data_IF_182337059726
#
_entry.id   IF_182337059726
#
_cell.length_a   1.000
_cell.length_b   1.000
_cell.length_c   1.000
_cell.angle_alpha   90.00
_cell.angle_beta   90.00
_cell.angle_gamma   90.00
#
_symmetry.space_group_name_H-M   'P 1'
#
loop_
_entity.id
_entity.type
_entity.pdbx_description
1 polymer ?
#
# COMPACT_ATOMS: atom_id res chain seq x y z
N UNK A 1 7.89 7.04 3.51
CA UNK A 1 6.73 6.30 3.77
C UNK A 1 6.69 6.76 5.67
N UNK A 2 5.44 7.51 6.02
CA UNK A 2 4.99 8.25 7.66
C UNK A 2 4.81 7.04 8.55
N UNK A 3 3.35 6.62 8.42
CA UNK A 3 2.85 5.72 9.04
C UNK A 3 1.90 4.39 7.58
N UNK A 4 1.56 3.21 8.75
CA UNK A 4 1.11 1.83 7.52
C UNK A 4 -0.59 2.13 8.55
N UNK A 5 -1.51 1.77 8.55
CA UNK A 5 -2.87 1.61 9.04
C UNK A 5 -3.39 0.41 8.20
N UNK A 6 -4.20 -0.52 9.15
CA UNK A 6 -4.96 -1.48 8.60
C UNK A 6 -6.48 -1.46 8.52
N UNK A 7 -7.03 -1.76 7.61
CA UNK A 7 -8.83 -1.36 7.22
C UNK A 7 -9.26 -2.50 7.29
N UNK A 8 -10.33 -2.83 7.92
CA UNK A 8 -11.06 -4.21 8.00
C UNK A 8 -12.44 -3.98 7.43
N UNK A 9 -12.55 -4.68 5.73
CA UNK A 9 -13.77 -4.48 5.50
C UNK A 9 -14.93 -4.98 6.41
N UNK A 10 -14.49 -6.04 7.13
CA UNK A 10 -15.84 -6.26 8.24
C UNK A 10 -15.08 -6.76 9.18
N UNK A 11 -15.14 -5.96 10.33
CA UNK A 11 -14.78 -5.56 11.55
C UNK A 11 -15.19 -7.49 12.26
N UNK A 12 -16.07 -7.59 11.92
CA UNK A 12 -17.20 -8.72 12.75
C UNK A 12 -16.72 -10.56 12.01
N UNK A 13 -16.21 -10.80 11.15
CA UNK A 13 -15.79 -11.92 10.17
C UNK A 13 -14.44 -11.39 10.12
N UNK A 14 -13.38 -10.53 9.94
CA UNK A 14 -11.99 -9.97 10.15
C UNK A 14 -11.77 -10.75 8.29
N UNK A 15 -12.67 -10.96 7.43
CA UNK A 15 -12.06 -11.79 6.18
C UNK A 15 -11.81 -11.47 5.45
N UNK A 16 -11.35 -10.15 5.42
CA UNK A 16 -10.88 -9.23 4.04
C UNK A 16 -10.47 -7.49 5.08
N UNK A 17 -9.09 -7.42 4.51
CA UNK A 17 -8.49 -5.98 4.86
C UNK A 17 -7.73 -5.48 4.36
N UNK A 18 -7.36 -3.84 4.03
CA UNK A 18 -6.53 -3.57 3.29
C UNK A 18 -5.41 -2.82 3.67
N UNK A 19 -4.48 -2.64 3.60
CA UNK A 19 -3.34 -1.91 4.28
C UNK A 19 -2.67 -0.40 3.53
N UNK A 20 -3.63 0.66 4.16
CA UNK A 20 -3.21 1.74 3.86
C UNK A 20 -1.59 2.20 4.23
N UNK A 21 -1.18 3.03 3.07
CA UNK A 21 0.43 3.05 3.49
C UNK A 21 0.30 4.99 3.15
N UNK A 22 1.01 5.87 4.16
CA UNK A 22 1.04 7.18 4.14
C UNK A 22 2.42 7.19 4.07
N UNK A 23 2.23 8.37 2.62
CA UNK A 23 3.59 8.53 2.05
C UNK A 23 3.60 10.18 2.82
N UNK A 24 5.33 10.71 2.12
CA UNK A 24 5.46 11.98 2.55
C UNK A 24 6.36 12.36 1.29
N UNK A 25 6.05 13.12 0.16
CA UNK A 25 7.20 13.92 -0.69
C UNK A 25 6.87 15.10 -0.95
N UNK A 26 7.90 15.74 -2.14
CA UNK A 26 7.63 17.08 -2.39
C UNK A 26 6.40 17.03 -3.25
N UNK A 27 5.74 18.84 -3.61
CA UNK A 27 5.37 18.87 -4.52
C UNK A 27 5.47 18.37 -5.75
N UNK A 28 5.94 18.52 -6.60
CA UNK A 28 6.86 18.41 -7.73
C UNK A 28 6.92 16.66 -7.67
N UNK A 29 7.54 15.98 -7.26
CA UNK A 29 7.67 14.74 -6.68
C UNK A 29 5.64 13.84 -7.35
N UNK A 30 5.04 14.28 -5.97
CA UNK A 30 3.58 14.01 -6.37
C UNK A 30 2.63 14.14 -7.75
N UNK A 31 3.23 15.95 -8.39
CA UNK A 31 2.58 15.99 -9.28
C UNK A 31 3.30 14.65 -10.75
N UNK A 32 4.58 13.95 -10.45
CA UNK A 32 5.61 13.34 -10.98
C UNK A 32 4.41 11.95 -11.16
N UNK A 33 4.57 11.79 -9.82
CA UNK A 33 3.26 10.28 -9.02
C UNK A 33 2.04 10.27 -9.74
N UNK A 34 1.58 11.53 -9.43
CA UNK A 34 0.06 11.68 -10.35
C UNK A 34 0.14 11.12 -12.04
N UNK A 35 0.88 11.65 -12.97
CA UNK A 35 0.92 11.60 -14.14
C UNK A 35 1.76 9.95 -14.37
N UNK A 36 1.78 9.25 -13.81
CA UNK A 36 2.28 7.95 -14.07
C UNK A 36 1.48 6.62 -14.06
N UNK A 37 1.16 5.99 -15.39
CA UNK A 37 0.08 4.87 -15.72
C UNK A 37 -0.34 4.24 -14.50
N UNK A 38 0.54 3.80 -13.68
CA UNK A 38 0.81 2.69 -12.76
C UNK A 38 1.46 2.79 -11.52
N UNK A 39 0.85 2.57 -10.11
CA UNK A 39 2.34 2.48 -9.36
C UNK A 39 2.24 0.97 -8.76
N UNK A 40 2.84 0.63 -8.40
CA UNK A 40 3.33 -0.67 -8.21
C UNK A 40 3.68 -0.75 -6.90
N UNK A 41 3.30 -1.48 -6.06
CA UNK A 41 3.68 -1.82 -4.26
C UNK A 41 3.88 -3.38 -4.38
N UNK A 42 5.21 -3.41 -3.80
CA UNK A 42 6.07 -4.63 -3.55
C UNK A 42 5.87 -5.09 -2.08
N UNK A 43 5.60 -6.19 -1.82
CA UNK A 43 5.37 -6.42 -0.44
C UNK A 43 5.92 -7.90 -0.29
N UNK A 44 6.69 -7.56 0.83
CA UNK A 44 7.43 -8.61 1.68
C UNK A 44 6.77 -9.97 2.56
N UNK A 45 6.29 -10.86 2.38
CA UNK A 45 5.15 -11.88 2.85
C UNK A 45 6.50 -12.53 3.68
N UNK A 46 6.52 -12.47 5.12
CA UNK A 46 7.70 -12.99 5.45
C UNK A 46 7.72 -14.64 5.39
N UNK A 47 8.61 -15.25 4.86
CA UNK A 47 8.34 -16.76 4.47
C UNK A 47 7.77 -17.37 2.64
N UNK A 48 7.17 -16.68 2.30
CA UNK A 48 6.51 -17.11 1.18
C UNK A 48 7.28 -15.58 0.31
N UNK A 49 6.79 -15.74 -1.24
CA UNK A 49 7.78 -15.54 -2.52
C UNK A 49 6.81 -13.36 -2.03
N UNK A 50 7.91 -12.58 -2.52
CA UNK A 50 7.63 -11.14 -3.13
C UNK A 50 5.82 -11.09 -4.04
N UNK A 51 5.12 -10.61 -3.30
CA UNK A 51 4.11 -10.26 -4.24
C UNK A 51 4.01 -8.65 -4.37
N UNK A 52 3.75 -8.52 -6.15
CA UNK A 52 3.44 -6.95 -6.36
C UNK A 52 2.49 -6.62 -7.04
N UNK A 53 1.92 -5.88 -6.18
CA UNK A 53 0.43 -5.39 -6.86
C UNK A 53 0.19 -4.15 -7.24
N UNK A 54 -0.57 -3.63 -8.01
CA UNK A 54 -1.03 -2.05 -8.17
C UNK A 54 -1.40 -1.40 -7.22
N UNK A 55 -1.33 0.21 -6.41
CA UNK A 55 -2.20 0.83 -6.01
C UNK A 55 -3.27 0.83 -6.21
N UNK A 56 -4.27 0.53 -5.33
CA UNK A 56 -5.68 0.20 -5.55
C UNK A 56 -6.58 1.16 -5.50
N UNK A 57 -7.90 1.29 -5.81
CA UNK A 57 -8.92 2.71 -5.37
C UNK A 57 -9.90 1.69 -4.44
N UNK A 58 -9.34 1.34 -3.18
CA UNK A 58 -10.41 0.93 -2.76
C UNK A 58 -11.33 2.26 -1.73
N UNK A 59 -12.69 1.94 -1.44
CA UNK A 59 -13.33 2.86 -0.95
C UNK A 59 -13.98 4.42 -1.71
N UNK A 60 -13.19 4.11 -2.81
CA UNK A 60 -13.02 5.59 -3.34
C UNK A 60 -14.25 5.50 -4.95
N UNK A 61 -14.35 6.84 -5.63
CA UNK A 61 -14.85 6.39 -6.70
C UNK A 61 -14.36 5.82 -7.87
N UNK A 62 -14.62 5.22 -8.61
CA UNK A 62 -14.28 4.49 -10.16
C UNK A 62 -13.33 5.45 -10.70
N UNK A 63 -13.85 6.84 -10.79
CA UNK A 63 -13.36 7.90 -11.22
C UNK A 63 -12.15 8.77 -10.32
N UNK A 64 -12.10 8.61 -9.12
CA UNK A 64 -11.26 8.92 -8.37
C UNK A 64 -9.78 8.32 -8.72
N UNK A 65 -8.63 9.28 -7.93
CA UNK A 65 -7.50 8.42 -8.59
C UNK A 65 -6.90 7.63 -7.15
N UNK A 66 -6.30 6.54 -7.32
CA UNK A 66 -5.83 5.98 -5.90
C UNK A 66 -5.21 6.86 -5.05
N UNK A 67 -4.65 7.86 -4.96
CA UNK A 67 -4.65 8.76 -4.26
C UNK A 67 -4.84 9.11 -3.18
N UNK A 68 -5.06 9.19 -2.03
CA UNK A 68 -6.29 9.12 -0.91
C UNK A 68 -5.71 10.40 -0.10
N UNK A 69 -6.69 11.11 0.97
CA UNK A 69 -6.50 11.66 2.06
C UNK A 69 -5.27 12.82 1.49
N UNK A 70 -5.28 12.92 0.62
CA UNK A 70 -4.60 14.23 0.03
C UNK A 70 -4.23 15.98 1.00
N UNK A 71 -3.27 15.71 1.16
CA UNK A 71 -2.85 17.29 2.22
C UNK A 71 -1.85 17.80 1.77
N UNK A 72 -1.51 18.77 1.78
CA UNK A 72 -0.19 19.79 1.30
C UNK A 72 0.05 21.36 2.54
N UNK A 73 1.16 21.36 2.45
CA UNK A 73 1.30 23.16 3.16
C UNK A 73 2.20 23.66 2.44
N UNK A 74 1.94 23.33 0.95
CA UNK A 74 3.16 24.85 0.07
C UNK A 74 4.53 23.82 -0.53
N UNK A 75 5.16 23.06 0.41
CA UNK A 75 6.39 22.37 0.36
C UNK A 75 6.12 20.99 0.27
N UNK A 76 5.34 20.12 1.26
CA UNK A 76 5.26 18.66 1.62
C UNK A 76 3.90 18.56 0.83
N UNK A 77 3.52 17.54 -0.08
CA UNK A 77 2.33 16.63 0.29
C UNK A 77 2.53 15.38 0.48
N UNK A 78 0.89 15.05 1.75
CA UNK A 78 1.34 13.91 2.36
C UNK A 78 0.18 13.69 1.45
N UNK A 79 -0.15 11.96 1.45
CA UNK A 79 -1.05 11.30 0.57
C UNK A 79 -0.96 9.66 1.31
N UNK A 80 -2.25 9.32 1.08
CA UNK A 80 -2.16 7.90 0.85
C UNK A 80 -2.76 6.63 -0.12
N UNK A 81 -1.92 5.86 -0.09
CA UNK A 81 -2.16 4.82 -1.05
C UNK A 81 -2.12 3.20 -0.49
N UNK A 82 -3.41 2.57 -1.45
CA UNK A 82 -3.46 1.46 -0.24
C UNK A 82 -3.39 0.63 -1.88
N UNK A 83 -2.54 -1.17 -1.28
CA UNK A 83 -2.43 -1.62 -2.89
C UNK A 83 -3.62 -2.80 -2.83
N UNK A 84 -4.00 -3.11 -3.83
CA UNK A 84 -4.69 -3.57 -4.22
C UNK A 84 -4.72 -5.26 -3.92
N UNK A 85 -3.77 -5.41 -3.44
CA UNK A 85 -3.48 -6.31 -1.88
C UNK A 85 -4.72 -6.36 -0.61
N UNK A 86 -5.53 -6.97 -0.85
CA UNK A 86 -6.13 -7.80 0.27
C UNK A 86 -6.38 -8.84 0.92
N UNK A 87 -5.97 -8.82 1.81
CA UNK A 87 -5.91 -9.75 3.48
C UNK A 87 -7.11 -10.44 3.53
N UNK A 88 -7.48 -11.42 2.17
CA UNK A 88 -8.35 -12.95 2.77
C UNK A 88 -7.99 -13.84 3.43
N UNK A 89 -8.82 -14.27 4.49
CA UNK A 89 -8.40 -15.59 5.19
C UNK A 89 -7.49 -17.17 4.37
N UNK A 90 -8.51 -17.16 3.46
CA UNK A 90 -8.38 -18.46 2.46
C UNK A 90 -6.81 -17.91 1.46
N UNK A 91 -6.75 -16.89 1.10
CA UNK A 91 -5.31 -16.36 0.04
C UNK A 91 -4.54 -16.63 0.90
N UNK A 92 -4.04 -15.83 1.99
CA UNK A 92 -2.90 -16.19 2.74
C UNK A 92 -2.33 -17.64 3.10
N UNK A 93 -1.16 -18.00 3.42
CA UNK A 93 -0.72 -19.24 3.91
C UNK A 93 -1.20 -19.45 5.05
N UNK A 94 -1.51 -20.78 5.65
CA UNK A 94 -2.08 -21.20 6.97
C UNK A 94 -1.13 -21.10 7.62
N UNK A 95 -0.96 -19.68 8.70
CA UNK A 95 0.09 -18.89 9.92
C UNK A 95 -0.47 -18.74 11.18
N UNK A 96 0.04 -18.78 12.00
CA UNK A 96 -0.61 -18.19 13.47
C UNK A 96 -0.48 -16.96 13.19
N UNK A 97 0.10 -16.43 12.55
CA UNK A 97 0.73 -14.92 12.28
C UNK A 97 1.37 -14.35 10.81
N UNK A 98 0.38 -13.60 10.18
CA UNK A 98 0.99 -13.69 8.80
C UNK A 98 1.26 -11.89 8.83
N UNK A 99 2.52 -12.06 8.66
CA UNK A 99 3.68 -10.40 8.87
C UNK A 99 3.90 -9.91 7.47
N UNK A 100 3.43 -9.02 6.84
CA UNK A 100 3.36 -8.01 5.41
C UNK A 100 3.96 -6.97 5.40
N UNK A 101 4.98 -6.51 4.91
CA UNK A 101 5.51 -5.21 4.54
C UNK A 101 5.51 -5.05 3.34
N UNK A 102 5.43 -3.41 3.07
CA UNK A 102 5.94 -2.78 1.50
C UNK A 102 7.33 -2.58 1.70
N UNK A 103 7.94 -3.21 0.66
CA UNK A 103 9.49 -3.25 0.12
C UNK A 103 9.77 -2.49 -0.89
N UNK A 104 8.73 -2.24 -1.31
CA UNK A 104 8.99 -1.81 -2.63
C UNK A 104 7.94 -1.11 -3.40
N UNK A 105 8.19 0.10 -3.74
CA UNK A 105 7.45 1.77 -4.44
C UNK A 105 8.15 1.58 -5.62
N UNK A 106 7.09 1.47 -7.41
CA UNK A 106 7.51 1.27 -8.48
C UNK A 106 6.79 2.47 -9.48
N UNK A 107 6.87 2.84 -10.29
CA UNK A 107 6.49 3.35 -11.29
C UNK A 107 6.37 2.88 -12.36
N UNK A 108 4.98 2.59 -13.42
CA UNK A 108 5.03 2.01 -14.61
C UNK A 108 6.14 0.74 -15.12
N UNK A 109 5.94 -0.53 -13.73
CA UNK A 109 7.04 -1.62 -13.81
C UNK A 109 8.35 -1.01 -13.71
N UNK A 110 9.12 0.06 -13.50
CA UNK A 110 10.51 0.66 -13.40
C UNK A 110 11.00 -0.35 -12.06
N UNK A 111 11.16 -1.52 -11.41
CA UNK A 111 11.64 -2.14 -10.80
C UNK A 111 13.20 -1.56 -10.05
N UNK A 112 14.28 -1.35 -11.36
CA UNK A 112 15.33 -0.58 -10.72
C UNK A 112 15.24 0.77 -9.99
N UNK A 113 14.13 1.40 -10.00
CA UNK A 113 13.85 2.84 -9.45
C UNK A 113 12.56 2.74 -8.47
N UNK A 114 13.60 2.29 -7.32
CA UNK A 114 12.84 1.63 -5.87
C UNK A 114 12.72 3.10 -5.44
N UNK A 115 10.65 3.45 -5.19
CA UNK A 115 10.71 5.09 -4.86
C UNK A 115 10.73 4.90 -3.23
N UNK A 116 10.50 3.93 -2.64
CA UNK A 116 10.91 3.89 -1.00
C UNK A 116 12.42 3.89 -0.37
N UNK A 117 12.77 4.82 0.19
CA UNK A 117 13.88 5.06 1.09
C UNK A 117 14.41 4.05 2.29
N UNK A 118 12.76 3.06 2.50
CA UNK A 118 13.19 2.20 3.54
C UNK A 118 12.15 0.95 3.73
N UNK A 119 11.86 -0.01 3.46
CA UNK A 119 11.13 -0.84 3.71
C UNK A 119 10.13 -0.53 5.06
N UNK A 120 8.70 -0.50 4.68
CA UNK A 120 7.76 -0.83 5.90
C UNK A 120 7.77 -1.05 7.49
N UNK A 121 6.99 -0.85 8.20
CA UNK A 121 7.27 -1.99 9.59
C UNK A 121 6.25 -2.99 8.39
N UNK A 122 6.56 -4.11 9.35
CA UNK A 122 5.71 -4.96 9.14
C UNK A 122 3.95 -5.27 10.21
N UNK A 123 3.13 -5.13 9.14
CA UNK A 123 2.14 -4.91 9.93
C UNK A 123 2.12 -6.60 10.18
N UNK A 124 1.24 -7.03 11.43
CA UNK A 124 0.64 -8.20 11.46
C UNK A 124 -0.46 -8.86 11.75
N UNK A 125 -0.68 -9.61 10.75
CA UNK A 125 -2.16 -9.85 11.24
C UNK A 125 -2.70 -11.71 11.66
N UNK A 126 -3.93 -11.43 12.02
CA UNK A 126 -3.82 -13.12 12.85
C UNK A 126 -5.37 -13.41 12.84
N UNK A 127 -5.61 -14.37 11.98
CA UNK A 127 -6.41 -14.65 11.73
C UNK A 127 -7.25 -15.73 12.43
N UNK A 128 -7.02 -15.90 13.63
CA UNK A 128 -7.77 -17.04 14.24
C UNK A 128 -8.80 -16.15 15.57
#
# INVERSE_FOLDING_TARGET
MKKTEVEWADNSKKEKAYINYYFETTKDNFEILKKSKSIEMLYDIKGYQDLSYKAGKFGVSSNDTYFTKVSGNGKTVSFMLSGEYYFQKDTLPDRPENKVSLKGLFINGDKANNLLSKQSEAVTFNFK
#
